data_IF_911759585304
#
_entry.id   IF_911759585304
#
_cell.length_a   1.000
_cell.length_b   1.000
_cell.length_c   1.000
_cell.angle_alpha   90.00
_cell.angle_beta   90.00
_cell.angle_gamma   90.00
#
_symmetry.space_group_name_H-M   'P 1'
#
loop_
_entity.id
_entity.type
_entity.pdbx_description
1 polymer ?
#
# COMPACT_ATOMS: atom_id res chain seq x y z
N UNK A 1 11.28 -10.25 -33.74
CA UNK A 1 11.01 -11.07 -32.39
C UNK A 1 12.34 -11.03 -31.57
N UNK A 2 12.06 -10.85 -30.37
CA UNK A 2 13.10 -11.05 -29.22
C UNK A 2 13.87 -12.55 -29.04
N UNK A 3 15.54 -11.89 -28.90
CA UNK A 3 15.97 -13.17 -28.73
C UNK A 3 15.62 -14.31 -28.35
N UNK A 4 15.70 -15.46 -28.66
CA UNK A 4 15.54 -16.58 -28.14
C UNK A 4 15.99 -17.11 -26.04
N UNK A 5 16.57 -16.03 -26.01
CA UNK A 5 17.26 -15.74 -24.26
C UNK A 5 16.74 -14.61 -23.85
N UNK A 6 15.44 -14.16 -24.37
CA UNK A 6 15.60 -13.07 -23.13
C UNK A 6 14.29 -13.27 -22.05
N UNK A 7 14.54 -12.55 -21.43
CA UNK A 7 13.61 -12.52 -20.04
C UNK A 7 12.97 -11.30 -20.16
N UNK A 8 11.87 -11.68 -20.07
CA UNK A 8 10.84 -10.40 -19.73
C UNK A 8 10.98 -10.45 -18.27
N UNK A 9 10.71 -8.98 -17.35
CA UNK A 9 10.85 -8.79 -16.40
C UNK A 9 9.75 -7.58 -16.00
N UNK A 10 9.41 -6.85 -14.74
CA UNK A 10 8.72 -5.85 -14.28
C UNK A 10 9.72 -5.39 -14.01
N UNK A 11 9.48 -3.69 -14.69
CA UNK A 11 10.32 -2.98 -14.24
C UNK A 11 9.78 -1.70 -13.06
N UNK A 12 10.56 -1.70 -11.97
CA UNK A 12 10.61 -1.55 -10.99
C UNK A 12 10.04 0.24 -10.64
N UNK A 13 10.73 0.90 -11.65
CA UNK A 13 11.02 2.39 -11.64
C UNK A 13 11.53 2.91 -10.79
N UNK A 14 12.68 1.88 -10.55
CA UNK A 14 13.92 2.06 -9.41
C UNK A 14 15.33 2.79 -10.72
N UNK A 15 15.84 4.08 -10.92
CA UNK A 15 16.58 3.93 -12.05
C UNK A 15 17.66 4.82 -11.17
N UNK A 16 19.14 4.50 -11.52
CA UNK A 16 20.52 5.21 -11.31
C UNK A 16 20.68 5.52 -12.53
N UNK A 17 21.28 7.00 -12.72
CA UNK A 17 21.62 7.59 -13.77
C UNK A 17 22.73 8.22 -13.76
N UNK A 18 23.53 8.58 -14.46
CA UNK A 18 24.36 10.24 -15.18
C UNK A 18 23.85 10.76 -15.26
N UNK A 19 24.40 12.59 -15.15
CA UNK A 19 23.66 13.51 -15.30
C UNK A 19 23.84 14.01 -16.84
N UNK A 20 24.79 13.29 -17.28
CA UNK A 20 24.48 13.55 -19.24
C UNK A 20 22.96 13.06 -19.75
N UNK A 21 22.46 11.72 -18.88
CA UNK A 21 21.48 12.10 -19.48
C UNK A 21 20.51 13.12 -19.73
N UNK A 22 20.59 13.95 -18.89
CA UNK A 22 19.20 15.04 -18.71
C UNK A 22 19.79 15.91 -20.38
N UNK A 23 21.19 15.78 -21.00
CA UNK A 23 21.35 16.33 -21.93
C UNK A 23 20.23 15.59 -23.64
N UNK A 24 19.77 14.26 -23.21
CA UNK A 24 19.04 13.37 -23.58
C UNK A 24 17.19 13.78 -23.67
N UNK A 25 17.06 14.54 -22.69
CA UNK A 25 15.29 14.99 -22.46
C UNK A 25 15.02 16.22 -23.43
N UNK A 26 14.30 16.82 -24.19
CA UNK A 26 13.76 17.95 -24.84
C UNK A 26 13.43 18.72 -24.27
N UNK A 27 13.87 19.81 -24.29
CA UNK A 27 13.21 20.73 -22.82
C UNK A 27 11.53 20.82 -23.74
N UNK A 28 11.00 21.81 -22.74
CA UNK A 28 9.30 21.78 -22.82
C UNK A 28 8.47 20.51 -23.45
N UNK A 29 9.23 19.43 -23.52
CA UNK A 29 8.57 18.22 -24.24
C UNK A 29 7.88 17.59 -22.96
N UNK A 30 6.85 16.64 -22.76
CA UNK A 30 7.15 15.17 -22.45
C UNK A 30 7.69 13.90 -23.48
N UNK A 31 8.89 13.80 -22.10
CA UNK A 31 9.46 12.48 -22.71
C UNK A 31 9.31 11.15 -21.45
N UNK A 32 9.16 10.36 -21.67
CA UNK A 32 9.55 8.82 -20.91
C UNK A 32 10.53 8.62 -21.19
N UNK A 33 11.50 8.07 -19.57
CA UNK A 33 12.76 7.46 -19.68
C UNK A 33 12.85 6.31 -20.42
N UNK A 34 11.63 5.20 -19.86
CA UNK A 34 11.34 4.00 -20.65
C UNK A 34 10.74 3.85 -21.72
N UNK A 35 9.90 5.05 -22.61
CA UNK A 35 9.53 5.13 -23.94
C UNK A 35 10.26 5.23 -25.20
N UNK A 36 10.96 6.46 -24.33
CA UNK A 36 11.91 7.35 -25.75
C UNK A 36 13.25 7.47 -24.92
N UNK A 37 13.98 7.84 -23.98
CA UNK A 37 15.12 7.82 -23.63
C UNK A 37 15.93 6.43 -24.04
N UNK A 38 15.24 5.24 -23.18
CA UNK A 38 16.63 4.11 -23.36
C UNK A 38 16.18 3.86 -24.82
N UNK A 39 15.54 3.42 -25.54
CA UNK A 39 15.19 2.87 -26.35
C UNK A 39 16.86 3.87 -27.68
N UNK A 40 16.29 5.04 -27.55
CA UNK A 40 17.12 5.86 -27.85
C UNK A 40 19.10 5.67 -27.61
N UNK A 41 19.11 5.42 -26.18
CA UNK A 41 20.59 5.14 -25.56
C UNK A 41 20.88 3.64 -26.60
N UNK A 42 19.84 2.86 -26.43
CA UNK A 42 20.56 1.23 -26.47
C UNK A 42 20.45 1.43 -28.56
N UNK A 43 20.03 2.41 -29.36
CA UNK A 43 20.10 2.56 -31.05
C UNK A 43 21.18 3.06 -30.87
N UNK A 44 21.82 3.89 -29.93
CA UNK A 44 23.15 5.12 -30.19
C UNK A 44 24.33 4.04 -29.41
N UNK A 45 23.96 2.84 -28.98
CA UNK A 45 25.15 1.83 -27.80
C UNK A 45 25.48 2.52 -26.92
N UNK A 46 24.62 3.08 -26.29
CA UNK A 46 24.90 3.90 -25.12
C UNK A 46 24.75 3.23 -23.87
N UNK A 47 25.61 2.62 -22.74
CA UNK A 47 25.41 1.62 -22.42
C UNK A 47 24.49 1.39 -21.29
N UNK A 48 23.15 0.81 -21.27
CA UNK A 48 22.01 0.69 -20.22
C UNK A 48 22.35 -0.47 -19.53
N UNK A 49 22.39 -0.58 -18.48
CA UNK A 49 22.09 -1.84 -17.47
C UNK A 49 20.76 -2.16 -16.64
N UNK A 50 20.62 -3.45 -16.85
CA UNK A 50 19.82 -3.95 -15.97
C UNK A 50 19.83 -4.61 -14.83
N UNK A 51 19.64 -4.17 -13.67
CA UNK A 51 19.56 -4.63 -11.90
C UNK A 51 18.36 -5.89 -11.94
N UNK A 52 18.86 -7.05 -11.79
CA UNK A 52 17.53 -8.07 -11.59
C UNK A 52 17.27 -7.85 -10.07
N UNK A 53 16.85 -7.71 -9.16
CA UNK A 53 16.40 -7.71 -8.15
C UNK A 53 15.45 -9.02 -7.64
N UNK A 54 15.35 -9.66 -6.96
CA UNK A 54 14.70 -10.69 -6.55
C UNK A 54 13.70 -10.82 -5.25
N UNK A 55 13.77 -9.80 -4.74
CA UNK A 55 12.95 -9.26 -3.33
C UNK A 55 11.33 -9.04 -3.20
N UNK A 56 10.80 -8.60 -2.52
CA UNK A 56 9.36 -8.22 -2.90
C UNK A 56 9.59 -7.17 -3.79
N UNK A 57 8.62 -6.81 -4.34
CA UNK A 57 8.14 -5.64 -5.09
C UNK A 57 6.59 -6.03 -5.30
N UNK A 58 6.27 -4.46 -5.15
CA UNK A 58 4.56 -4.12 -5.56
C UNK A 58 4.52 -3.02 -5.61
N UNK A 59 3.59 -3.16 -7.02
CA UNK A 59 2.95 -1.20 -7.54
C UNK A 59 1.60 -1.00 -6.88
N UNK A 60 1.36 0.42 -6.28
CA UNK A 60 0.45 0.30 -5.14
C UNK A 60 -0.44 1.54 -5.89
N UNK A 61 -0.50 1.20 -7.49
CA UNK A 61 -1.91 2.18 -8.23
C UNK A 61 -2.94 2.02 -7.97
N UNK A 62 -3.47 1.02 -7.07
CA UNK A 62 -4.97 1.34 -7.09
C UNK A 62 -5.20 0.56 -5.69
N UNK A 63 -6.18 0.66 -4.80
CA UNK A 63 -6.70 0.64 -3.50
C UNK A 63 -6.53 -1.24 -3.11
N UNK A 64 -6.64 -1.71 -4.39
CA UNK A 64 -6.67 -3.28 -4.23
C UNK A 64 -5.14 -3.78 -3.62
N UNK A 65 -4.43 -3.19 -4.56
CA UNK A 65 -2.80 -3.49 -4.11
C UNK A 65 -2.02 -2.74 -3.03
N UNK A 66 -2.65 -1.39 -2.77
CA UNK A 66 -2.70 -1.14 -1.23
C UNK A 66 -2.70 -1.77 -0.43
N UNK A 67 -4.17 -2.31 -0.47
CA UNK A 67 -4.65 -3.42 0.28
C UNK A 67 -3.72 -4.59 0.74
N UNK A 68 -3.41 -5.13 -0.64
CA UNK A 68 -2.85 -5.93 -0.87
C UNK A 68 -1.19 -5.90 0.24
N UNK A 69 -0.22 -4.99 -0.17
CA UNK A 69 0.47 -4.49 0.09
C UNK A 69 0.61 -4.51 1.91
N UNK A 70 -0.29 -4.09 2.46
CA UNK A 70 -0.51 -4.19 4.05
C UNK A 70 -0.43 -5.84 4.37
N UNK A 71 -1.65 -6.20 3.49
CA UNK A 71 -1.55 -7.36 4.26
C UNK A 71 -0.25 -8.74 3.98
N UNK A 72 0.15 -8.43 3.28
CA UNK A 72 1.89 -8.88 2.83
C UNK A 72 2.52 -8.36 4.13
N UNK A 73 2.52 -7.41 4.47
CA UNK A 73 3.23 -6.99 5.55
C UNK A 73 2.92 -7.23 6.58
N UNK A 74 1.37 -7.44 6.85
CA UNK A 74 0.76 -8.24 8.16
C UNK A 74 1.12 -9.59 8.36
N UNK A 75 1.37 -10.16 7.49
CA UNK A 75 1.76 -11.61 7.29
C UNK A 75 2.83 -12.08 7.19
N UNK A 76 4.00 -10.87 7.75
CA UNK A 76 5.34 -10.77 7.52
C UNK A 76 6.16 -11.46 6.36
N UNK A 77 5.39 -11.16 4.84
CA UNK A 77 6.19 -11.21 3.63
C UNK A 77 6.96 -10.62 3.28
N UNK A 78 7.09 -9.35 4.29
CA UNK A 78 7.90 -7.92 3.87
C UNK A 78 8.32 -7.67 5.29
N UNK A 79 9.92 -7.70 5.57
CA UNK A 79 10.71 -7.29 6.47
C UNK A 79 10.48 -6.03 7.13
N UNK A 80 9.92 -5.13 8.02
CA UNK A 80 9.51 -3.81 8.64
C UNK A 80 9.63 -4.02 9.37
N UNK A 81 11.00 -2.73 9.57
CA UNK A 81 12.08 -2.57 11.04
C UNK A 81 11.20 -1.57 12.09
N UNK A 82 10.37 -2.38 13.38
CA UNK A 82 10.13 -2.08 14.59
C UNK A 82 8.24 -1.83 14.34
N UNK A 83 7.92 -3.35 13.69
CA UNK A 83 6.57 -3.19 13.47
C UNK A 83 6.45 -4.59 13.46
N UNK A 84 5.43 -4.73 14.62
CA UNK A 84 5.48 -6.32 15.19
C UNK A 84 3.94 -6.20 14.87
N UNK A 85 2.92 -7.13 14.11
CA UNK A 85 1.56 -7.08 13.27
C UNK A 85 0.76 -8.28 14.81
N UNK A 86 1.45 -8.74 16.00
CA UNK A 86 0.29 -9.19 16.51
C UNK A 86 0.56 -8.93 18.03
N UNK A 87 0.85 -7.52 18.29
CA UNK A 87 1.19 -6.85 20.11
C UNK A 87 -0.17 -6.49 20.32
N UNK A 88 -1.55 -7.36 19.86
CA UNK A 88 -2.91 -6.94 20.54
C UNK A 88 -3.18 -7.87 20.80
N UNK A 89 -3.17 -7.91 22.23
CA UNK A 89 -3.95 -9.00 23.01
C UNK A 89 -5.48 -8.89 23.86
N UNK A 90 -6.18 -8.30 21.95
CA UNK A 90 -7.34 -8.15 23.00
C UNK A 90 -8.88 -9.40 22.37
N UNK A 91 -9.61 -9.36 23.35
CA UNK A 91 -10.68 -10.15 22.65
C UNK A 91 -11.49 -10.20 21.54
N UNK A 92 -11.12 -8.69 21.27
CA UNK A 92 -12.16 -8.14 20.24
C UNK A 92 -11.67 -8.19 18.33
N UNK A 93 -9.86 -8.78 18.75
CA UNK A 93 -9.31 -8.90 17.81
C UNK A 93 -8.64 -10.05 17.27
N UNK A 94 -8.85 -9.95 15.16
CA UNK A 94 -8.51 -11.25 14.63
C UNK A 94 -7.60 -10.67 14.05
N UNK A 95 -6.42 -11.38 14.19
CA UNK A 95 -4.77 -11.28 13.88
C UNK A 95 -5.03 -12.35 12.67
N UNK A 96 -4.18 -11.30 11.18
CA UNK A 96 -2.79 -10.70 11.26
C UNK A 96 -3.48 -8.84 11.31
N UNK A 97 -3.30 -8.55 12.67
CA UNK A 97 -3.70 -7.07 12.76
C UNK A 97 -2.79 -5.87 12.97
N UNK A 98 -2.77 -4.59 12.84
CA UNK A 98 -2.07 -3.35 13.34
C UNK A 98 -2.85 -2.44 14.06
N UNK A 99 -2.80 -2.25 14.96
CA UNK A 99 -3.26 -1.14 16.26
C UNK A 99 -2.07 -0.01 16.23
N UNK A 100 -2.40 1.67 16.08
CA UNK A 100 -1.75 2.70 16.14
C UNK A 100 -1.59 3.12 18.02
N UNK A 101 -1.31 3.99 18.28
CA UNK A 101 -1.26 4.26 19.58
C UNK A 101 -2.55 5.05 19.68
N UNK A 102 -3.17 5.23 20.55
CA UNK A 102 -3.71 5.79 21.32
C UNK A 102 -5.18 5.89 20.79
N UNK A 103 -5.50 4.22 20.41
CA UNK A 103 -7.08 4.07 19.77
C UNK A 103 -7.84 3.89 20.83
N UNK A 104 -9.19 4.40 20.69
CA UNK A 104 -10.04 3.85 21.57
C UNK A 104 -11.27 2.71 21.03
N UNK A 105 -11.26 2.00 21.46
CA UNK A 105 -11.86 0.10 20.75
C UNK A 105 -12.67 -0.23 21.79
N UNK A 106 -13.78 0.07 21.42
CA UNK A 106 -14.66 -0.61 22.22
C UNK A 106 -15.03 -2.32 22.36
N UNK A 107 -15.00 -2.83 23.17
CA UNK A 107 -14.85 -4.03 23.50
C UNK A 107 -15.55 -5.04 22.85
N UNK A 108 -16.89 -5.04 22.56
CA UNK A 108 -17.72 -5.59 21.64
C UNK A 108 -17.92 -5.35 20.32
N UNK A 109 -16.74 -4.16 19.81
CA UNK A 109 -16.30 -4.53 18.31
C UNK A 109 -15.44 -5.63 17.94
N UNK A 110 -15.54 -5.78 16.80
CA UNK A 110 -14.49 -6.57 15.85
C UNK A 110 -13.55 -6.09 14.71
N UNK A 111 -11.91 -6.18 14.77
CA UNK A 111 -10.77 -6.40 14.51
C UNK A 111 -10.20 -6.92 13.80
N UNK A 112 -9.88 -6.99 12.51
CA UNK A 112 -9.63 -7.86 11.30
C UNK A 112 -10.24 -9.41 10.77
N UNK A 113 -9.78 -10.13 10.23
CA UNK A 113 -7.89 -9.80 10.02
C UNK A 113 -7.43 -8.90 8.81
N UNK A 114 -6.59 -8.83 8.68
CA UNK A 114 -5.48 -8.11 7.91
C UNK A 114 -6.18 -6.25 7.87
N UNK A 115 -6.20 -6.06 9.11
CA UNK A 115 -6.09 -4.60 9.11
C UNK A 115 -5.73 -4.16 9.56
N UNK A 116 -5.23 -2.57 9.50
CA UNK A 116 -4.14 -1.67 9.92
C UNK A 116 -5.43 -0.50 10.54
N UNK A 117 -5.02 -0.43 12.09
CA UNK A 117 -6.34 1.12 12.81
C UNK A 117 -4.96 2.11 12.97
N UNK A 118 -4.83 3.11 12.28
CA UNK A 118 -4.02 4.51 12.47
C UNK A 118 -3.91 4.88 13.88
N UNK A 119 -2.83 5.67 14.09
CA UNK A 119 -3.04 6.12 15.30
C UNK A 119 -4.27 7.27 15.99
N UNK A 120 -4.70 7.09 17.29
CA UNK A 120 -5.82 8.13 17.65
C UNK A 120 -7.25 7.91 17.23
N UNK A 121 -7.39 6.83 16.46
CA UNK A 121 -9.11 6.76 16.20
C UNK A 121 -9.81 5.65 17.28
N UNK A 122 -11.10 6.10 16.87
CA UNK A 122 -12.12 5.98 17.81
C UNK A 122 -12.97 4.91 17.03
N UNK A 123 -13.25 3.54 17.37
CA UNK A 123 -14.69 2.46 16.99
C UNK A 123 -15.41 1.86 18.15
N UNK A 124 -16.94 2.45 17.60
CA UNK A 124 -17.14 2.92 18.58
C UNK A 124 -18.33 1.17 18.63
N UNK A 125 -18.97 0.68 19.81
CA UNK A 125 -19.62 -0.86 19.95
C UNK A 125 -20.44 -0.94 19.03
N UNK A 126 -20.33 -2.43 18.78
CA UNK A 126 -20.75 -3.21 17.60
C UNK A 126 -19.99 -3.16 16.07
N UNK A 127 -19.41 -2.09 16.19
CA UNK A 127 -18.32 -1.99 15.04
C UNK A 127 -17.49 -3.14 14.73
N UNK A 128 -17.76 -3.29 12.62
CA UNK A 128 -17.10 -4.06 12.34
C UNK A 128 -15.61 -3.83 11.29
N UNK A 129 -14.01 -4.35 11.31
CA UNK A 129 -13.32 -3.36 10.34
C UNK A 129 -12.64 -4.81 10.12
N UNK A 130 -13.05 -5.25 9.20
CA UNK A 130 -12.22 -6.38 8.19
C UNK A 130 -11.31 -6.39 6.98
N UNK A 131 -10.12 -6.34 6.86
CA UNK A 131 -9.28 -6.32 5.43
C UNK A 131 -9.81 -4.73 5.41
N UNK A 132 -8.85 -3.56 6.16
CA UNK A 132 -8.87 -2.31 5.96
C UNK A 132 -8.19 -1.45 6.84
N UNK A 133 -7.66 -0.45 6.10
CA UNK A 133 -7.06 0.19 6.64
C UNK A 133 -7.55 1.84 7.32
N UNK A 134 -7.58 1.68 8.20
CA UNK A 134 -8.09 3.20 8.92
C UNK A 134 -7.22 4.29 9.01
N UNK A 135 -6.87 5.43 8.20
CA UNK A 135 -5.56 6.20 8.75
C UNK A 135 -5.92 6.98 10.14
N UNK A 136 -4.99 7.76 10.16
CA UNK A 136 -5.27 8.53 11.74
C UNK A 136 -6.27 9.42 11.77
N UNK A 137 -6.85 9.44 13.15
CA UNK A 137 -7.69 10.08 13.56
C UNK A 137 -9.04 9.52 13.43
N UNK A 138 -9.42 8.06 12.59
CA UNK A 138 -10.68 8.59 12.10
C UNK A 138 -11.58 7.71 13.16
N UNK A 139 -12.69 7.74 13.20
CA UNK A 139 -13.93 7.51 13.74
C UNK A 139 -15.23 6.49 13.26
N UNK A 140 -15.18 5.28 13.42
CA UNK A 140 -15.79 4.36 13.29
C UNK A 140 -17.25 4.56 14.38
N UNK A 141 -18.70 4.65 13.38
CA UNK A 141 -19.94 4.65 14.27
C UNK A 141 -20.30 3.47 15.15
N UNK A 142 -21.01 3.30 16.04
CA UNK A 142 -21.93 2.23 16.41
C UNK A 142 -22.55 1.31 15.72
N UNK A 143 -22.26 0.03 15.45
CA UNK A 143 -23.05 -0.95 14.63
C UNK A 143 -22.55 -0.66 12.71
N UNK A 144 -21.54 0.31 12.95
CA UNK A 144 -20.89 0.11 11.10
C UNK A 144 -19.99 -1.02 11.28
N UNK A 145 -20.56 -1.11 9.87
CA UNK A 145 -19.17 -2.40 8.84
C UNK A 145 -18.21 -1.55 7.95
N UNK A 146 -17.11 -2.08 8.18
CA UNK A 146 -16.04 -1.84 7.06
C UNK A 146 -15.37 -2.72 6.56
N UNK A 147 -15.32 -2.94 5.35
CA UNK A 147 -14.97 -4.03 4.53
C UNK A 147 -13.90 -3.49 3.48
N UNK A 148 -12.86 -4.33 2.98
CA UNK A 148 -11.83 -3.93 1.79
C UNK A 148 -11.99 -2.64 1.39
N UNK A 149 -11.53 -1.70 2.60
CA UNK A 149 -11.90 -0.44 2.42
C UNK A 149 -10.91 0.35 3.28
N UNK A 150 -10.29 1.69 2.38
CA UNK A 150 -9.25 2.66 3.26
C UNK A 150 -10.10 4.05 3.34
N UNK A 151 -9.99 4.03 5.18
CA UNK A 151 -10.52 5.55 5.41
C UNK A 151 -9.42 6.44 5.20
N UNK A 152 -9.71 7.74 4.94
CA UNK A 152 -8.33 8.77 4.61
C UNK A 152 -8.53 9.38 6.33
N UNK A 153 -7.44 10.25 6.59
CA UNK A 153 -7.09 10.36 7.83
C UNK A 153 -8.60 11.61 8.37
N UNK A 154 -8.95 11.39 9.58
CA UNK A 154 -10.14 12.54 10.25
C UNK A 154 -10.68 12.00 9.87
N UNK A 155 -11.47 11.10 8.66
CA UNK A 155 -12.60 11.05 8.60
C UNK A 155 -13.77 10.23 9.77
N UNK A 156 -14.94 10.53 9.48
CA UNK A 156 -16.37 9.77 10.71
C UNK A 156 -17.03 9.13 9.71
N UNK A 157 -16.82 7.97 9.67
CA UNK A 157 -18.30 7.06 9.54
C UNK A 157 -19.57 6.84 10.39
N UNK A 158 -20.73 7.70 10.01
CA UNK A 158 -21.65 7.79 11.62
C UNK A 158 -21.98 6.08 11.34
N UNK A 159 -22.94 6.31 12.34
CA UNK A 159 -23.86 4.69 13.35
C UNK A 159 -24.33 4.13 12.19
N UNK A 160 -24.71 2.84 12.11
CA UNK A 160 -25.11 1.98 11.26
C UNK A 160 -24.75 1.69 9.86
N UNK A 161 -23.73 2.23 9.49
CA UNK A 161 -23.37 2.63 8.23
C UNK A 161 -22.13 1.00 7.73
N UNK A 162 -22.18 0.94 6.18
CA UNK A 162 -21.83 -0.53 5.65
C UNK A 162 -20.63 0.07 4.65
N UNK A 163 -19.80 0.34 4.88
CA UNK A 163 -18.41 0.55 3.77
C UNK A 163 -17.89 -0.52 3.24
N UNK A 164 -18.03 -0.55 2.18
CA UNK A 164 -17.72 -2.15 1.35
C UNK A 164 -17.11 -1.36 -0.07
N UNK A 165 -15.50 -2.39 0.02
CA UNK A 165 -15.04 -1.77 -0.82
C UNK A 165 -14.45 -0.69 -1.31
N UNK A 166 -14.48 0.56 -0.85
CA UNK A 166 -14.84 1.85 -1.43
C UNK A 166 -12.98 2.34 -0.79
N UNK A 167 -12.93 3.47 -1.24
CA UNK A 167 -11.90 4.67 -0.05
C UNK A 167 -12.57 6.32 -0.08
N UNK A 168 -12.90 6.37 1.05
CA UNK A 168 -13.31 7.46 1.67
C UNK A 168 -12.46 8.59 1.81
N UNK A 169 -12.26 9.37 1.10
CA UNK A 169 -10.93 10.66 0.78
C UNK A 169 -11.85 11.65 1.31
#
# INVERSE_FOLDING_TARGET
GLPDNTKQVMFTGIQIMEPEIFNRIPEGQFCGTTEDIFPQMIRDDVPVYGYLYNGYWKDMGNRESYLQVNADALDEKVFLKGISPNDTNHSFTIPPILVGRNCHIAENSKIGPHSVIGPNCTIKNGAVVENSILWEGVTIGAGSTVKGSVIAKNRTIGDGKNIKDESVI
#
